data_IF_681098828828
#
_entry.id   IF_681098828828
#
_cell.length_a   1.000
_cell.length_b   1.000
_cell.length_c   1.000
_cell.angle_alpha   90.00
_cell.angle_beta   90.00
_cell.angle_gamma   90.00
#
_symmetry.space_group_name_H-M   'P 1'
#
loop_
_entity.id
_entity.type
_entity.pdbx_description
1 polymer ?
#
# COMPACT_ATOMS: atom_id res chain seq x y z
N UNK A 1 32.88 -7.02 -2.79
CA UNK A 1 32.30 -6.17 -2.66
C UNK A 1 30.74 -6.30 -1.17
N UNK A 2 30.76 -5.84 -0.75
CA UNK A 2 29.73 -5.27 0.52
C UNK A 2 28.32 -5.76 -0.50
N UNK A 3 27.50 -6.51 0.14
CA UNK A 3 26.16 -6.84 -0.06
C UNK A 3 25.63 -5.57 0.15
N UNK A 4 24.78 -5.44 -1.45
CA UNK A 4 23.83 -4.31 -1.96
C UNK A 4 22.14 -4.93 -1.23
N UNK A 5 21.87 -4.24 -0.52
CA UNK A 5 20.72 -4.48 0.84
C UNK A 5 19.71 -3.70 -0.23
N UNK A 6 18.30 -4.05 0.12
CA UNK A 6 16.89 -3.04 -0.14
C UNK A 6 17.34 -1.82 0.44
N UNK A 7 17.61 -1.40 1.28
CA UNK A 7 17.96 -0.09 1.99
C UNK A 7 18.78 0.92 1.31
N UNK A 8 19.94 0.13 0.27
CA UNK A 8 20.53 1.02 -0.14
C UNK A 8 19.96 1.57 -1.93
N UNK A 9 18.89 0.89 -2.15
CA UNK A 9 17.98 0.86 -3.79
C UNK A 9 17.58 2.01 -3.56
N UNK A 10 17.12 2.95 -4.88
CA UNK A 10 16.36 3.58 -5.12
C UNK A 10 14.85 2.79 -5.09
N UNK A 11 13.90 3.42 -3.59
CA UNK A 11 12.68 2.76 -3.69
C UNK A 11 11.64 3.07 -4.72
N UNK A 12 11.67 3.81 -5.69
CA UNK A 12 10.52 3.62 -6.99
C UNK A 12 10.67 2.35 -7.70
N UNK A 13 12.10 2.16 -8.16
CA UNK A 13 12.12 1.01 -8.73
C UNK A 13 11.78 -0.43 -7.79
N UNK A 14 12.69 0.07 -6.93
CA UNK A 14 12.30 -1.47 -6.08
C UNK A 14 10.46 -1.80 -5.96
N UNK A 15 9.97 -1.15 -5.74
CA UNK A 15 8.33 -0.93 -5.82
C UNK A 15 8.07 -1.68 -7.15
N UNK A 16 8.48 -0.33 -8.65
CA UNK A 16 8.15 -1.23 -9.50
C UNK A 16 8.61 -2.46 -9.96
N UNK A 17 9.62 -3.03 -9.48
CA UNK A 17 10.13 -4.59 -9.71
C UNK A 17 8.75 -5.68 -9.26
N UNK A 18 8.75 -5.15 -7.52
CA UNK A 18 8.06 -6.19 -6.96
C UNK A 18 6.63 -6.28 -7.42
N UNK A 19 6.25 -5.24 -7.96
CA UNK A 19 4.70 -4.96 -8.65
C UNK A 19 4.48 -6.13 -9.84
N UNK A 20 5.79 -6.20 -10.26
CA UNK A 20 5.71 -6.80 -11.68
C UNK A 20 5.65 -8.28 -11.13
N UNK A 21 6.93 -8.51 -10.08
CA UNK A 21 6.55 -10.21 -9.30
C UNK A 21 5.20 -10.14 -8.79
N UNK A 22 4.55 -9.49 -8.14
CA UNK A 22 3.14 -9.46 -7.24
C UNK A 22 2.34 -9.79 -8.29
N UNK A 23 2.32 -9.35 -10.08
CA UNK A 23 1.62 -9.23 -10.80
C UNK A 23 1.47 -11.04 -11.14
N UNK A 24 3.06 -11.56 -11.32
CA UNK A 24 3.27 -13.04 -11.70
C UNK A 24 2.98 -13.59 -10.78
N UNK A 25 2.46 -13.13 -9.37
CA UNK A 25 2.43 -14.22 -7.98
C UNK A 25 0.75 -14.66 -8.23
N UNK A 26 -0.06 -14.03 -9.00
CA UNK A 26 -1.75 -14.46 -8.84
C UNK A 26 -2.06 -14.24 -7.54
N UNK A 27 -1.59 -12.57 -7.31
CA UNK A 27 -2.28 -12.29 -5.84
C UNK A 27 -3.69 -12.02 -6.60
N UNK A 28 -4.85 -12.42 -5.53
CA UNK A 28 -6.33 -12.10 -5.49
C UNK A 28 -6.50 -11.02 -5.41
N UNK A 29 -7.03 -10.22 -6.47
CA UNK A 29 -7.23 -8.62 -6.68
C UNK A 29 -8.57 -8.53 -6.70
N UNK A 30 -9.20 -7.83 -5.59
CA UNK A 30 -10.53 -7.69 -4.81
C UNK A 30 -11.43 -7.15 -6.16
N UNK A 31 -12.66 -7.36 -6.46
CA UNK A 31 -13.65 -7.11 -7.46
C UNK A 31 -13.66 -5.62 -7.73
N UNK A 32 -13.97 -5.10 -6.62
CA UNK A 32 -13.68 -3.54 -6.64
C UNK A 32 -13.01 -2.68 -7.24
N UNK A 33 -11.18 -3.44 -7.78
CA UNK A 33 -10.13 -2.36 -7.61
C UNK A 33 -10.44 -1.91 -9.27
N UNK A 34 -11.59 -2.38 -10.14
CA UNK A 34 -11.78 -2.01 -11.65
C UNK A 34 -12.57 -0.50 -11.27
N UNK A 35 -12.84 -0.08 -10.65
CA UNK A 35 -13.76 1.27 -10.70
C UNK A 35 -13.05 1.74 -9.18
N UNK A 36 -12.64 1.47 -8.72
CA UNK A 36 -12.36 1.85 -7.07
C UNK A 36 -11.14 3.35 -6.94
N UNK A 37 -11.71 3.92 -6.21
CA UNK A 37 -10.64 4.60 -5.65
C UNK A 37 -9.50 4.40 -4.46
N UNK A 38 -8.15 4.85 -4.79
CA UNK A 38 -7.01 4.13 -4.11
C UNK A 38 -7.26 5.24 -2.35
N UNK A 39 -8.01 6.31 -2.46
CA UNK A 39 -8.14 7.30 -1.57
C UNK A 39 -8.73 8.25 -1.64
N UNK A 40 -9.51 8.59 -0.32
CA UNK A 40 -10.70 9.41 -0.23
C UNK A 40 -10.81 11.04 -0.83
N UNK A 41 -9.31 11.21 -1.09
CA UNK A 41 -8.81 12.57 -2.06
C UNK A 41 -8.60 12.92 -3.03
N UNK A 42 -8.55 11.63 -3.63
CA UNK A 42 -8.13 11.59 -5.21
C UNK A 42 -10.22 11.64 -5.89
N UNK A 43 -10.21 12.22 -6.50
CA UNK A 43 -11.47 12.83 -7.63
C UNK A 43 -11.57 11.53 -8.27
N UNK A 44 -10.21 11.11 -8.76
CA UNK A 44 -10.47 9.73 -10.18
C UNK A 44 -10.10 8.85 -9.81
N UNK A 45 -10.21 7.57 -10.64
CA UNK A 45 -9.96 6.24 -10.13
C UNK A 45 -8.45 6.71 -10.88
N UNK A 46 -7.18 5.66 -10.23
CA UNK A 46 -6.18 5.88 -10.56
C UNK A 46 -5.87 5.27 -12.15
N UNK A 47 -5.02 6.27 -13.03
CA UNK A 47 -4.91 5.97 -14.48
C UNK A 47 -4.33 4.50 -14.40
N UNK A 48 -3.18 3.99 -13.91
CA UNK A 48 -2.93 3.19 -14.26
C UNK A 48 -3.78 1.62 -13.44
N UNK A 49 -4.08 0.48 -14.10
CA UNK A 49 -4.73 -0.66 -13.94
C UNK A 49 -4.28 -1.21 -13.09
N UNK A 50 -2.84 -0.98 -12.64
CA UNK A 50 -2.10 -2.27 -11.95
C UNK A 50 -1.69 -1.40 -10.63
N UNK A 51 -2.14 -0.40 -10.71
CA UNK A 51 -2.15 0.51 -8.97
C UNK A 51 -2.27 -0.49 -8.31
N UNK A 52 -3.23 -1.29 -8.14
CA UNK A 52 -3.13 -2.20 -6.87
C UNK A 52 -2.16 -3.10 -6.30
N UNK A 53 -0.60 -3.58 -7.61
CA UNK A 53 -0.01 -4.26 -7.30
C UNK A 53 1.43 -3.14 -6.74
N UNK A 54 1.41 -1.90 -6.81
CA UNK A 54 2.02 -1.42 -6.58
C UNK A 54 1.98 -0.51 -5.51
N UNK A 55 0.53 -0.39 -5.15
CA UNK A 55 0.38 -0.58 -3.51
C UNK A 55 0.97 -1.47 -2.80
N UNK A 56 0.15 -2.66 -2.48
CA UNK A 56 0.70 -4.10 -2.53
C UNK A 56 2.51 -4.32 -2.23
N UNK A 57 2.85 -3.74 -3.30
CA UNK A 57 4.37 -3.62 -2.88
C UNK A 57 5.21 -2.29 -2.27
N UNK A 58 4.12 -1.45 -2.08
CA UNK A 58 4.66 -0.25 -1.30
C UNK A 58 4.53 -0.44 0.42
N UNK A 59 3.44 -1.42 0.48
CA UNK A 59 3.05 -1.59 1.92
C UNK A 59 4.29 -2.72 2.73
N UNK A 60 4.46 -3.90 1.23
CA UNK A 60 5.46 -4.87 1.84
C UNK A 60 7.01 -4.05 1.87
N UNK A 61 7.47 -2.81 1.73
CA UNK A 61 8.51 -2.25 1.88
C UNK A 61 8.43 -1.42 2.82
N UNK A 62 7.14 -0.67 2.85
CA UNK A 62 7.03 0.00 4.10
C UNK A 62 7.33 -1.10 5.65
N UNK A 63 6.34 -2.05 5.67
CA UNK A 63 6.57 -3.17 6.70
C UNK A 63 8.33 -3.42 6.92
N UNK A 64 8.64 -3.61 5.96
CA UNK A 64 10.21 -3.84 5.82
C UNK A 64 10.95 -3.09 6.77
N UNK A 65 10.59 -1.94 6.38
CA UNK A 65 11.40 -0.68 7.01
C UNK A 65 10.98 0.01 8.56
N UNK A 66 9.47 -0.57 9.02
CA UNK A 66 9.24 0.26 9.98
C UNK A 66 8.67 -0.94 10.95
N UNK A 67 9.52 -2.44 10.52
CA UNK A 67 8.44 -3.31 11.39
C UNK A 67 7.24 -3.32 11.52
N UNK A 68 7.02 -3.95 12.64
CA UNK A 68 5.32 -4.43 13.25
C UNK A 68 4.64 -3.03 13.18
N UNK A 69 3.89 -2.85 11.84
CA UNK A 69 3.04 -1.93 12.38
C UNK A 69 1.41 -1.79 11.86
N UNK A 70 0.76 -1.45 12.55
CA UNK A 70 -1.04 -1.70 12.50
C UNK A 70 -1.24 -0.76 11.15
N UNK A 71 -2.65 -1.28 10.71
CA UNK A 71 -3.37 -0.84 9.52
C UNK A 71 -3.62 0.64 9.94
N UNK A 72 -3.61 1.21 11.17
CA UNK A 72 -3.79 2.88 11.50
C UNK A 72 -2.48 3.74 11.04
N UNK A 73 -1.51 3.01 11.62
CA UNK A 73 -0.35 3.84 11.13
C UNK A 73 -0.01 3.83 9.79
N UNK A 74 -0.61 2.74 9.42
CA UNK A 74 -0.05 2.78 7.27
C UNK A 74 -1.03 4.01 6.97
N UNK A 75 -2.31 4.15 7.60
CA UNK A 75 -2.72 5.25 6.59
C UNK A 75 -2.62 6.67 6.85
N UNK A 76 -1.49 6.67 7.85
CA UNK A 76 -0.74 7.93 7.98
C UNK A 76 0.22 8.62 7.06
N UNK A 77 0.79 7.36 6.65
CA UNK A 77 1.93 7.18 5.89
C UNK A 77 1.33 8.40 4.16
N UNK A 78 -0.12 7.89 4.00
CA UNK A 78 -0.97 8.08 2.65
C UNK A 78 -1.31 9.33 2.34
N UNK A 79 -1.41 10.42 3.60
CA UNK A 79 -1.64 11.42 3.95
C UNK A 79 -2.22 12.42 3.16
N UNK A 80 -3.41 13.26 2.92
CA UNK A 80 -3.38 14.12 2.28
C UNK A 80 -4.54 15.45 2.27
N UNK A 81 -4.12 16.39 1.58
CA UNK A 81 -5.19 17.45 1.08
C UNK A 81 -6.10 16.92 0.77
N UNK A 82 -7.56 16.45 1.28
CA UNK A 82 -8.69 16.54 0.62
C UNK A 82 -9.28 17.86 -0.16
N UNK A 83 -9.64 17.31 -1.55
CA UNK A 83 -10.08 18.74 -2.12
C UNK A 83 -11.64 18.93 -1.62
N UNK A 84 -12.32 20.02 -0.89
CA UNK A 84 -13.42 20.39 -0.34
C UNK A 84 -14.48 21.37 -1.60
N UNK A 85 -13.74 21.17 -2.70
CA UNK A 85 -14.20 22.53 -3.75
C UNK A 85 -13.78 23.61 -3.08
N UNK A 86 -14.95 24.41 -2.62
CA UNK A 86 -14.76 25.94 -2.53
C UNK A 86 -14.08 26.22 -0.90
N UNK A 87 -14.31 24.79 -0.13
CA UNK A 87 -13.90 25.04 1.34
C UNK A 87 -12.27 24.86 1.65
N UNK A 88 -12.16 25.29 2.06
CA UNK A 88 -10.56 25.20 2.50
C UNK A 88 -10.29 23.58 2.98
N UNK A 89 -9.20 23.04 2.50
CA UNK A 89 -8.15 22.11 1.96
C UNK A 89 -8.08 21.19 3.69
N UNK A 90 -8.53 20.51 4.18
CA UNK A 90 -8.21 19.58 5.18
C UNK A 90 -7.14 18.30 5.22
N UNK A 91 -6.33 17.78 5.75
CA UNK A 91 -5.85 16.50 6.19
C UNK A 91 -6.56 15.38 5.55
N UNK A 92 -6.83 14.73 4.96
CA UNK A 92 -7.62 13.20 4.95
C UNK A 92 -6.37 11.82 5.35
N UNK A 93 -6.39 11.28 6.20
CA UNK A 93 -5.69 10.04 5.88
C UNK A 93 -6.10 9.38 4.83
N UNK A 94 -5.30 8.29 4.54
CA UNK A 94 -5.40 7.23 3.83
C UNK A 94 -6.61 6.01 3.90
N UNK A 95 -7.05 5.53 2.95
CA UNK A 95 -7.79 4.46 3.00
C UNK A 95 -7.75 3.33 3.47
N UNK A 96 -8.36 3.20 5.01
CA UNK A 96 -7.91 1.72 6.19
C UNK A 96 -8.55 0.61 5.02
N UNK A 97 -9.25 0.86 4.18
CA UNK A 97 -10.22 -0.63 3.67
C UNK A 97 -8.90 -0.50 1.78
N UNK A 98 -8.26 0.12 1.70
CA UNK A 98 -7.11 -0.19 0.84
C UNK A 98 -6.47 -0.59 1.16
N UNK A 99 -5.33 -0.33 2.54
CA UNK A 99 -4.51 -1.00 3.48
C UNK A 99 -4.96 -2.44 4.15
N UNK A 100 -6.16 -2.51 4.37
CA UNK A 100 -6.57 -4.05 5.17
C UNK A 100 -6.56 -4.59 3.58
N UNK A 101 -7.48 -4.43 2.44
CA UNK A 101 -7.65 -5.21 1.39
C UNK A 101 -6.08 -5.87 0.28
N UNK A 102 -5.54 -5.17 0.55
CA UNK A 102 -3.91 -5.31 0.15
C UNK A 102 -2.99 -6.51 1.14
N UNK A 103 -3.18 -6.11 2.12
CA UNK A 103 -2.23 -7.00 3.10
C UNK A 103 -3.07 -8.58 3.11
N UNK A 104 -4.63 -8.38 3.17
CA UNK A 104 -5.37 -10.24 3.36
C UNK A 104 -4.57 -11.25 2.77
N UNK A 105 -4.53 -10.51 0.78
CA UNK A 105 -3.93 -11.67 0.32
C UNK A 105 -2.80 -11.83 0.00
N UNK A 106 -2.01 -10.54 0.64
CA UNK A 106 -0.35 -10.74 0.56
C UNK A 106 -0.04 -12.26 1.79
N UNK A 107 -0.74 -12.04 2.87
CA UNK A 107 -0.65 -12.84 3.85
C UNK A 107 -0.96 -14.50 3.51
N UNK A 108 -1.92 -14.86 2.61
CA UNK A 108 -1.99 -15.86 1.82
C UNK A 108 -0.75 -16.24 1.07
N UNK A 109 -0.29 -15.78 0.75
CA UNK A 109 1.02 -15.92 -0.53
C UNK A 109 2.40 -16.17 0.53
N UNK A 110 2.46 -15.58 2.15
CA UNK A 110 3.25 -16.14 3.45
C UNK A 110 4.75 -14.54 3.00
N UNK A 111 3.89 -13.57 2.20
CA UNK A 111 5.21 -12.25 1.69
C UNK A 111 4.45 -11.47 3.21
N UNK A 112 3.71 -11.53 3.60
CA UNK A 112 3.77 -11.08 5.08
C UNK A 112 3.08 -11.83 5.93
N UNK A 113 3.67 -11.61 7.08
CA UNK A 113 3.25 -12.46 8.50
C UNK A 113 2.42 -11.26 9.36
N UNK A 114 1.42 -12.06 9.94
CA UNK A 114 0.81 -11.21 11.07
C UNK A 114 1.96 -11.56 12.73
N UNK A 115 2.51 -10.18 13.04
CA UNK A 115 3.05 -10.63 14.43
C UNK A 115 1.89 -11.07 15.72
N UNK A 116 1.99 -11.57 16.97
CA UNK A 116 1.21 -11.68 17.86
C UNK A 116 0.85 -10.79 18.33
N UNK A 117 1.94 -9.91 18.94
CA UNK A 117 2.42 -8.84 19.22
C UNK A 117 1.79 -7.19 18.97
N UNK A 118 1.01 -7.63 17.66
CA UNK A 118 0.78 -6.67 16.41
C UNK A 118 -0.50 -5.81 17.28
N UNK A 119 -0.18 -4.70 17.40
CA UNK A 119 -1.03 -4.16 18.40
C UNK A 119 -2.76 -4.16 17.89
N UNK A 120 -3.64 -4.41 18.36
CA UNK A 120 -5.15 -4.52 17.97
C UNK A 120 -5.65 -2.85 17.76
N UNK A 121 -6.04 -3.17 16.18
CA UNK A 121 -7.17 -2.11 15.68
C UNK A 121 -7.63 -2.74 14.72
#
# INVERSE_FOLDING_TARGET
>A
MAGVTIKDMNQQEFIRALAVFLKSEKLKVPKWVGGGHHSIKSLLAPCDENWFYTWAALTAWHLYLQGSTGVSSMTKIYVGCQRNGVMPSHLSRGSRGVVHRSSTPCEGLKTMEKDQDGAAD
#
